data_IF_697416283386
#
_entry.id   IF_697416283386
#
_cell.length_a   1.000
_cell.length_b   1.000
_cell.length_c   1.000
_cell.angle_alpha   90.00
_cell.angle_beta   90.00
_cell.angle_gamma   90.00
#
_symmetry.space_group_name_H-M   'P 1'
#
loop_
_entity.id
_entity.type
_entity.pdbx_description
1 polymer ?
#
# COMPACT_ATOMS: atom_id res chain seq x y z
N UNK A 1 -13.87 13.19 10.62
CA UNK A 1 -13.05 14.20 9.67
C UNK A 1 -12.82 15.13 9.58
N UNK A 2 -11.74 16.36 9.46
CA UNK A 2 -12.12 17.85 8.97
C UNK A 2 -13.09 18.15 8.01
N UNK A 3 -13.65 18.95 8.10
CA UNK A 3 -14.63 19.86 7.24
C UNK A 3 -13.69 20.22 5.69
N UNK A 4 -13.66 18.88 4.51
CA UNK A 4 -12.62 19.46 3.55
C UNK A 4 -11.35 18.90 3.41
N UNK A 5 -11.16 17.91 4.03
CA UNK A 5 -10.32 17.06 3.69
C UNK A 5 -10.59 16.20 2.48
N UNK A 6 -9.78 16.11 1.81
CA UNK A 6 -9.97 15.62 0.44
C UNK A 6 -8.55 14.74 0.22
N UNK A 7 -9.31 13.33 0.59
CA UNK A 7 -8.16 12.35 0.09
C UNK A 7 -7.42 13.08 -0.87
N UNK A 8 -6.11 12.87 -1.24
CA UNK A 8 -5.06 12.75 -2.08
C UNK A 8 -5.58 12.09 -3.18
N UNK A 9 -5.35 12.45 -4.28
CA UNK A 9 -5.97 10.86 -5.37
C UNK A 9 -4.38 10.13 -5.53
N UNK A 10 -4.64 9.00 -5.28
CA UNK A 10 -3.47 7.93 -4.91
C UNK A 10 -3.43 7.49 -6.71
N UNK A 11 -2.46 7.47 -7.35
CA UNK A 11 -2.32 6.19 -8.02
C UNK A 11 -2.72 4.63 -7.92
N UNK A 12 -4.01 4.32 -8.23
CA UNK A 12 -4.22 2.75 -7.58
C UNK A 12 -3.62 1.94 -7.84
N UNK A 13 -3.00 0.88 -7.08
CA UNK A 13 -2.39 0.17 -6.91
C UNK A 13 -3.38 -1.38 -7.56
N UNK A 14 -3.48 -1.77 -8.40
CA UNK A 14 -4.42 -3.39 -8.91
C UNK A 14 -3.97 -4.39 -7.91
N UNK A 15 -2.60 -4.87 -7.88
CA UNK A 15 -2.16 -5.95 -7.47
C UNK A 15 -1.39 -6.51 -8.24
N UNK A 16 -0.88 -5.64 -9.18
CA UNK A 16 0.39 -5.74 -10.17
C UNK A 16 1.21 -4.34 -10.26
N UNK A 17 2.84 -4.81 -10.21
CA UNK A 17 3.73 -4.32 -10.26
C UNK A 17 4.28 -3.68 -8.81
N UNK A 18 5.36 -2.84 -8.92
CA UNK A 18 6.26 -2.43 -7.89
C UNK A 18 5.78 -2.42 -6.78
N UNK A 19 5.29 -3.05 -5.54
CA UNK A 19 4.54 -3.30 -4.39
C UNK A 19 5.29 -1.56 -3.13
N UNK A 20 6.45 -2.11 -3.63
CA UNK A 20 7.36 -1.14 -2.15
C UNK A 20 7.43 0.24 -3.14
N UNK A 21 7.50 0.49 -3.90
CA UNK A 21 7.10 1.86 -5.12
C UNK A 21 6.19 2.60 -4.63
N UNK A 22 4.72 1.33 -4.59
CA UNK A 22 3.55 1.64 -4.27
C UNK A 22 3.58 2.78 -2.77
N UNK A 23 4.07 1.44 -1.52
CA UNK A 23 4.41 2.23 -0.43
C UNK A 23 4.86 3.41 -0.24
N UNK A 24 6.35 3.70 -0.88
CA UNK A 24 6.65 4.78 -0.66
C UNK A 24 5.86 5.98 -1.10
N UNK A 25 5.46 5.88 -2.34
CA UNK A 25 4.86 6.84 -2.90
C UNK A 25 3.67 7.18 -1.97
N UNK A 26 2.76 6.43 -1.46
CA UNK A 26 1.40 6.13 -0.70
C UNK A 26 1.96 7.45 0.68
N UNK A 27 3.15 6.65 1.36
CA UNK A 27 3.70 7.35 2.53
C UNK A 27 4.56 8.99 2.60
N UNK A 28 5.24 9.50 1.56
CA UNK A 28 5.49 10.36 1.07
C UNK A 28 4.11 11.04 0.72
N UNK A 29 3.44 10.78 0.65
CA UNK A 29 1.70 11.51 0.19
C UNK A 29 1.56 11.82 1.06
N UNK A 30 0.95 10.93 2.03
CA UNK A 30 0.68 11.13 3.32
C UNK A 30 0.80 11.63 4.75
N UNK A 31 2.25 11.36 4.83
CA UNK A 31 3.20 12.19 5.61
C UNK A 31 2.90 13.94 5.93
N UNK A 32 2.99 14.32 4.52
CA UNK A 32 2.46 15.56 4.37
C UNK A 32 1.61 16.11 4.95
N UNK A 33 0.36 14.94 5.58
CA UNK A 33 -0.71 16.22 6.43
C UNK A 33 -1.31 15.10 7.06
N UNK A 34 -0.29 13.71 7.43
CA UNK A 34 -0.37 13.10 8.54
C UNK A 34 0.63 12.48 9.28
N UNK A 35 0.68 12.00 10.30
CA UNK A 35 1.54 11.25 11.12
C UNK A 35 0.92 9.83 12.32
N UNK A 36 -0.49 10.19 11.91
CA UNK A 36 -1.06 8.82 12.53
C UNK A 36 -1.23 7.31 11.61
N UNK A 37 -1.08 6.41 12.47
CA UNK A 37 -1.36 5.66 11.62
C UNK A 37 -2.56 5.26 11.72
N UNK A 38 -3.53 5.24 12.58
CA UNK A 38 -4.80 4.91 12.37
C UNK A 38 -5.20 6.33 10.62
N UNK A 39 -4.92 7.38 10.56
CA UNK A 39 -5.22 7.97 9.21
C UNK A 39 -4.71 6.65 8.11
N UNK A 40 -3.03 6.56 8.27
CA UNK A 40 -2.67 5.73 7.84
C UNK A 40 -3.73 4.64 6.70
N UNK A 41 -3.86 3.91 7.92
CA UNK A 41 -4.81 2.33 8.07
C UNK A 41 -5.72 2.96 7.03
N UNK A 42 -6.90 3.75 7.52
CA UNK A 42 -8.20 4.49 6.78
C UNK A 42 -7.82 4.56 5.50
N UNK A 43 -6.82 5.52 5.19
CA UNK A 43 -6.69 5.95 3.85
C UNK A 43 -6.30 4.88 2.69
N UNK A 44 -5.48 4.07 3.36
CA UNK A 44 -5.12 3.03 2.77
C UNK A 44 -6.19 2.48 1.54
N UNK A 45 -6.51 1.99 1.85
CA UNK A 45 -7.83 1.55 0.84
C UNK A 45 -8.17 2.81 -0.23
N UNK A 46 -8.12 3.88 -0.33
CA UNK A 46 -8.36 4.77 -1.78
C UNK A 46 -6.99 4.68 -2.15
N UNK A 47 -5.83 4.30 -1.89
CA UNK A 47 -4.66 3.79 -2.63
C UNK A 47 -5.16 2.71 -3.79
N UNK A 48 -5.77 1.71 -3.03
CA UNK A 48 -5.98 0.55 -3.88
C UNK A 48 -7.14 0.61 -4.82
N UNK A 49 -7.20 -0.96 -6.32
CA UNK A 49 -7.81 -0.72 -6.96
C UNK A 49 -8.30 -1.95 -7.02
N UNK A 50 -9.09 -2.86 -7.73
CA UNK A 50 -9.05 -4.87 -8.65
C UNK A 50 -8.96 -5.56 -7.51
N UNK A 51 -7.86 -6.19 -7.67
CA UNK A 51 -7.23 -7.58 -6.73
C UNK A 51 -6.95 -6.82 -5.56
N UNK A 52 -6.16 -5.99 -5.40
CA UNK A 52 -5.65 -5.37 -4.08
C UNK A 52 -6.49 -5.04 -3.07
N UNK A 53 -7.59 -4.16 -3.65
CA UNK A 53 -8.58 -3.60 -2.64
C UNK A 53 -9.83 -5.17 -2.11
N UNK A 54 -9.80 -6.05 -2.76
CA UNK A 54 -9.83 -6.78 -2.62
C UNK A 54 -10.15 -7.99 -1.34
N UNK A 55 -8.50 -7.74 -1.58
CA UNK A 55 -7.74 -8.37 -0.58
C UNK A 55 -8.00 -7.69 0.49
N UNK A 56 -7.45 -6.22 0.91
CA UNK A 56 -7.55 -5.54 1.73
C UNK A 56 -9.01 -5.70 2.71
N UNK A 57 -10.35 -5.72 2.32
CA UNK A 57 -11.30 -6.50 2.65
C UNK A 57 -11.74 -7.26 3.24
N UNK A 58 -10.35 -8.05 2.87
CA UNK A 58 -10.98 -9.49 3.42
C UNK A 58 -9.49 -9.85 4.47
N UNK A 59 -8.99 -8.67 4.93
CA UNK A 59 -8.51 -8.87 6.29
C UNK A 59 -9.40 -9.13 7.50
N UNK A 60 -8.66 -10.29 8.14
CA UNK A 60 -9.36 -10.37 9.48
C UNK A 60 -9.74 -9.23 10.40
N UNK A 61 -10.62 -8.91 11.13
CA UNK A 61 -10.63 -8.36 12.09
C UNK A 61 -9.63 -8.33 13.14
N UNK A 62 -8.99 -7.26 13.60
CA UNK A 62 -7.74 -7.15 14.47
C UNK A 62 -6.29 -7.46 14.07
N UNK A 63 -6.52 -7.64 12.47
CA UNK A 63 -5.02 -8.00 11.92
C UNK A 63 -4.89 -6.41 11.56
N UNK A 64 -4.56 -5.46 12.29
CA UNK A 64 -3.96 -4.46 11.60
C UNK A 64 -4.19 -3.41 13.00
N UNK A 65 -3.05 -3.63 13.50
CA UNK A 65 -2.87 -1.97 14.62
C UNK A 65 -2.29 -0.93 14.04
N UNK A 66 -1.38 -1.06 13.67
CA UNK A 66 -0.86 0.52 12.82
C UNK A 66 -0.40 -0.03 11.48
N UNK A 67 0.23 1.08 11.37
CA UNK A 67 0.92 1.27 10.13
C UNK A 67 1.39 0.02 9.13
N UNK A 68 2.94 -0.28 10.43
CA UNK A 68 3.47 -1.16 9.78
C UNK A 68 2.96 -2.46 9.63
N UNK A 69 1.66 -3.30 10.09
CA UNK A 69 1.13 -4.14 10.03
C UNK A 69 0.33 -4.42 8.30
N UNK A 70 -0.10 -3.32 7.64
CA UNK A 70 -0.43 -3.21 6.98
C UNK A 70 0.60 -3.22 5.38
N UNK A 71 1.76 -2.45 6.33
CA UNK A 71 3.19 -2.56 5.11
C UNK A 71 3.24 -4.51 4.77
N UNK A 72 3.41 -5.02 6.21
CA UNK A 72 3.81 -6.56 6.28
C UNK A 72 2.90 -7.24 5.52
N UNK A 73 1.15 -7.64 5.93
CA UNK A 73 0.64 -7.88 4.89
C UNK A 73 0.56 -7.42 3.74
N UNK A 74 1.16 -6.39 3.45
CA UNK A 74 0.71 -6.41 1.78
C UNK A 74 2.20 -6.51 0.92
N UNK A 75 3.44 -6.82 1.84
CA UNK A 75 4.90 -7.24 1.29
C UNK A 75 4.72 -8.59 1.07
N UNK A 76 3.67 -9.13 2.21
CA UNK A 76 3.78 -11.10 2.17
C UNK A 76 2.90 -11.23 1.15
N UNK A 77 1.80 -10.22 0.95
CA UNK A 77 1.19 -10.48 -0.46
C UNK A 77 1.58 -10.29 -1.71
N UNK A 78 2.12 -9.32 -2.06
CA UNK A 78 2.94 -8.52 -2.98
C UNK A 78 4.13 -8.39 -3.29
N UNK A 79 4.73 -8.93 -2.35
CA UNK A 79 6.22 -8.58 -2.55
C UNK A 79 7.17 -9.05 -3.63
N UNK A 80 6.40 -10.12 -3.94
CA UNK A 80 7.05 -10.87 -5.16
C UNK A 80 6.66 -10.00 -6.29
N UNK A 81 6.33 -8.60 -6.36
CA UNK A 81 6.13 -7.91 -7.58
C UNK A 81 7.07 -6.77 -7.36
N UNK A 82 8.24 -6.52 -6.28
CA UNK A 82 9.32 -6.12 -5.95
C UNK A 82 10.18 -6.65 -7.23
N UNK A 83 10.01 -6.68 -9.07
CA UNK A 83 10.82 -6.83 -9.93
C UNK A 83 11.68 -7.79 -9.90
N UNK A 84 11.01 -9.24 -10.68
CA UNK A 84 11.51 -10.15 -11.25
C UNK A 84 11.85 -9.26 -12.92
N UNK A 85 13.34 -9.20 -12.96
CA UNK A 85 13.78 -8.23 -14.23
C UNK A 85 14.14 -7.15 -14.43
N UNK A 86 15.14 -6.31 -14.10
CA UNK A 86 16.52 -7.00 -14.89
C UNK A 86 17.74 -7.05 -14.45
N UNK A 87 18.18 -7.81 -13.64
CA UNK A 87 20.37 -7.83 -13.58
C UNK A 87 21.06 -9.18 -13.18
N UNK A 88 20.16 -9.84 -13.64
CA UNK A 88 20.71 -11.54 -14.00
C UNK A 88 20.17 -12.44 -14.62
N UNK A 89 19.97 -12.24 -16.01
CA UNK A 89 19.83 -13.97 -16.64
C UNK A 89 21.17 -13.56 -17.84
N UNK A 90 22.59 -13.69 -17.92
CA UNK A 90 22.88 -14.41 -18.20
C UNK A 90 24.33 -14.99 -17.67
N UNK A 91 24.68 -16.05 -17.91
CA UNK A 91 26.26 -16.81 -17.48
C UNK A 91 27.20 -16.81 -16.76
N UNK A 92 27.34 -17.52 -15.42
CA UNK A 92 28.64 -18.83 -15.49
C UNK A 92 27.50 -20.04 -15.08
#
# INVERSE_FOLDING_TARGET
MPRGFRIPKFKTFSGHGDSGNHLKAFDSRLSFWASDDEVYARAFPSSLSGQALKWFHKLPSDSIDCWQDIVDLFIDKYGASIVADEDEITLM
#
